data_IF_814266687655
#
_entry.id   IF_814266687655
#
_cell.length_a   1.000
_cell.length_b   1.000
_cell.length_c   1.000
_cell.angle_alpha   90.00
_cell.angle_beta   90.00
_cell.angle_gamma   90.00
#
_symmetry.space_group_name_H-M   'P 1'
#
loop_
_entity.id
_entity.type
_entity.pdbx_description
1 polymer ?
#
# COMPACT_ATOMS: atom_id res chain seq x y z
N UNK A 1 4.49 -13.21 11.96
CA UNK A 1 5.83 -12.43 11.44
C UNK A 1 5.01 -11.36 10.59
N UNK A 2 4.17 -11.56 9.53
CA UNK A 2 3.75 -10.45 9.06
C UNK A 2 2.52 -9.61 9.97
N UNK A 3 2.46 -8.06 9.48
CA UNK A 3 1.84 -7.54 10.61
C UNK A 3 2.02 -6.91 12.11
N UNK A 4 1.24 -6.36 13.19
CA UNK A 4 1.85 -6.34 14.19
C UNK A 4 2.87 -4.97 14.41
N UNK A 5 2.89 -4.35 13.07
CA UNK A 5 4.16 -3.46 12.82
C UNK A 5 3.86 -2.23 13.74
N UNK A 6 4.89 -1.38 14.00
CA UNK A 6 4.96 -0.60 15.21
C UNK A 6 4.78 0.36 14.73
N UNK A 7 3.74 1.48 15.61
CA UNK A 7 3.41 3.07 15.59
C UNK A 7 4.33 3.52 16.17
N UNK A 8 5.02 4.48 15.23
CA UNK A 8 6.02 5.49 15.68
C UNK A 8 5.30 6.70 16.21
N UNK A 9 5.95 7.27 16.85
CA UNK A 9 5.48 8.91 17.43
C UNK A 9 7.17 9.70 16.55
N UNK A 10 6.30 10.18 15.88
CA UNK A 10 6.93 11.78 15.22
C UNK A 10 7.61 12.82 16.43
N UNK A 11 8.94 13.04 16.72
CA UNK A 11 9.40 13.47 17.05
C UNK A 11 9.48 15.01 17.40
N UNK A 12 10.24 15.83 16.16
CA UNK A 12 10.73 16.50 15.30
C UNK A 12 9.84 16.76 14.41
N UNK A 13 9.33 16.10 13.17
CA UNK A 13 8.71 16.58 12.26
C UNK A 13 7.36 16.91 12.61
N UNK A 14 7.15 18.12 12.09
CA UNK A 14 5.69 18.40 12.61
C UNK A 14 5.56 19.15 14.04
N UNK A 15 6.59 19.20 14.69
CA UNK A 15 6.72 19.79 16.09
C UNK A 15 6.55 21.02 16.13
N UNK A 16 6.52 22.26 14.84
CA UNK A 16 6.11 23.58 14.79
C UNK A 16 4.32 23.51 14.58
N UNK A 17 3.22 22.60 14.99
CA UNK A 17 2.04 22.48 14.67
C UNK A 17 1.64 22.04 15.76
N UNK A 18 1.12 23.15 16.47
CA UNK A 18 0.58 23.08 18.11
C UNK A 18 -0.51 22.34 17.95
N UNK A 19 -0.27 21.85 18.89
CA UNK A 19 -1.53 20.38 19.62
C UNK A 19 -1.81 19.65 18.30
N UNK A 20 -1.05 19.14 17.30
CA UNK A 20 -0.81 18.23 16.73
C UNK A 20 0.04 16.95 16.69
N UNK A 21 -0.18 15.75 16.99
CA UNK A 21 0.86 14.43 16.85
C UNK A 21 0.84 13.88 15.60
N UNK A 22 1.84 12.98 15.28
CA UNK A 22 2.26 12.09 14.28
C UNK A 22 2.57 11.02 14.88
N UNK A 23 1.96 10.30 13.66
CA UNK A 23 2.65 8.79 14.32
C UNK A 23 2.45 8.17 12.63
N UNK A 24 3.54 7.10 12.46
CA UNK A 24 4.11 6.59 11.53
C UNK A 24 3.57 4.76 11.64
N UNK A 25 2.86 4.43 10.86
CA UNK A 25 2.76 3.11 11.04
C UNK A 25 3.58 2.35 10.38
N UNK A 26 4.41 1.78 10.47
CA UNK A 26 5.99 1.06 9.90
C UNK A 26 6.15 0.12 9.29
N UNK A 27 5.13 0.01 8.12
CA UNK A 27 4.73 -1.61 7.43
C UNK A 27 6.30 -1.49 6.60
N UNK A 28 7.22 -1.24 6.48
CA UNK A 28 8.66 -1.58 6.33
C UNK A 28 9.23 -2.40 7.49
N UNK A 29 8.91 -2.48 8.69
CA UNK A 29 8.87 -4.07 9.32
C UNK A 29 8.10 -5.48 9.20
N UNK A 30 7.54 -5.48 7.85
CA UNK A 30 6.95 -6.76 7.55
C UNK A 30 8.57 -7.38 7.13
N UNK A 31 7.82 -8.47 7.04
CA UNK A 31 9.70 -9.65 6.54
C UNK A 31 9.91 -8.88 5.30
N UNK A 32 9.43 -8.59 4.14
CA UNK A 32 10.17 -8.45 3.23
C UNK A 32 10.40 -6.69 3.08
N UNK A 33 10.24 -6.35 4.03
CA UNK A 33 9.79 -4.87 4.20
C UNK A 33 8.68 -4.16 3.43
N UNK A 34 7.72 -4.73 3.49
CA UNK A 34 6.02 -3.45 2.59
C UNK A 34 5.26 -4.16 3.35
N UNK A 35 4.32 -3.08 3.59
CA UNK A 35 2.49 -3.43 3.50
C UNK A 35 2.38 -4.92 2.61
N UNK A 36 3.39 -4.90 1.24
CA UNK A 36 2.36 -5.83 0.49
C UNK A 36 2.49 -7.49 0.94
N UNK A 37 3.17 -7.68 2.14
CA UNK A 37 2.78 -8.81 2.67
C UNK A 37 1.85 -9.29 3.47
N UNK A 38 1.11 -8.72 3.31
CA UNK A 38 -0.36 -8.49 3.95
C UNK A 38 -1.05 -8.31 2.91
N UNK A 39 -1.21 -7.94 1.97
CA UNK A 39 -1.89 -8.00 0.72
C UNK A 39 -1.54 -9.42 0.73
N UNK A 40 -0.51 -9.72 0.23
CA UNK A 40 -0.02 -11.07 -0.86
C UNK A 40 -0.76 -12.84 0.31
N UNK A 41 -0.27 -12.16 1.72
CA UNK A 41 -0.99 -13.18 2.16
C UNK A 41 -2.59 -13.26 2.27
N UNK A 42 -3.25 -12.19 2.36
CA UNK A 42 -4.63 -12.19 2.22
C UNK A 42 -5.24 -12.65 1.19
N UNK A 43 -4.62 -12.49 -0.13
CA UNK A 43 -4.78 -12.61 -1.45
C UNK A 43 -5.12 -14.35 -1.38
N UNK A 44 -3.76 -14.71 -1.19
CA UNK A 44 -3.57 -16.13 -1.28
C UNK A 44 -4.03 -17.28 0.14
N UNK A 45 -4.51 -16.44 0.89
CA UNK A 45 -5.54 -17.40 1.90
C UNK A 45 -6.75 -17.44 1.53
N UNK A 46 -7.56 -16.25 0.80
CA UNK A 46 -8.64 -15.94 0.30
C UNK A 46 -8.90 -17.14 -1.51
N UNK A 47 -7.50 -17.50 -1.38
CA UNK A 47 -8.05 -18.16 -3.17
C UNK A 47 -7.90 -19.38 -2.44
N UNK A 48 -7.03 -20.02 -1.16
CA UNK A 48 -7.51 -21.10 -0.78
C UNK A 48 -8.65 -21.80 -0.20
N UNK A 49 -9.47 -20.43 0.66
CA UNK A 49 -10.74 -20.62 1.11
C UNK A 49 -11.69 -20.93 0.09
N UNK A 50 -11.58 -20.25 -1.09
CA UNK A 50 -12.40 -20.62 -2.22
C UNK A 50 -12.32 -21.69 -2.57
N UNK A 51 -10.97 -22.79 -2.43
CA UNK A 51 -10.76 -23.86 -3.29
C UNK A 51 -10.19 -23.81 -4.39
N UNK A 52 -10.03 -22.54 -5.01
CA UNK A 52 -8.97 -21.79 -6.46
C UNK A 52 -7.85 -22.82 -6.38
N UNK A 53 -6.88 -22.44 -4.88
CA UNK A 53 -5.87 -22.53 -4.94
C UNK A 53 -5.87 -24.10 -4.14
N UNK A 54 -5.16 -25.07 -4.64
CA UNK A 54 -4.89 -26.84 -3.48
C UNK A 54 -3.51 -26.49 -3.23
N UNK A 55 -2.86 -27.38 -1.74
CA UNK A 55 -1.40 -27.64 -1.99
C UNK A 55 -1.06 -27.69 -3.32
N UNK A 56 0.51 -27.47 -2.86
CA UNK A 56 1.57 -27.91 -4.47
C UNK A 56 1.04 -27.06 -5.82
N UNK A 57 -0.22 -26.03 -6.19
CA UNK A 57 -0.88 -25.43 -6.91
C UNK A 57 0.04 -24.25 -7.31
N UNK A 58 -0.23 -23.45 -8.53
CA UNK A 58 0.39 -22.54 -8.77
C UNK A 58 -0.42 -20.74 -8.78
N UNK A 59 0.70 -20.30 -8.17
CA UNK A 59 0.68 -19.00 -8.05
C UNK A 59 1.05 -18.04 -9.41
N UNK A 60 0.61 -17.10 -9.92
CA UNK A 60 0.73 -16.14 -11.21
C UNK A 60 0.33 -14.81 -10.58
N UNK A 61 1.73 -13.96 -10.77
CA UNK A 61 1.64 -12.91 -10.73
C UNK A 61 2.17 -11.69 -11.83
N UNK A 62 1.07 -11.13 -12.98
CA UNK A 62 1.47 -10.24 -13.82
C UNK A 62 2.22 -9.35 -13.20
N UNK A 63 3.29 -9.09 -14.16
CA UNK A 63 3.87 -7.72 -13.47
C UNK A 63 4.93 -7.73 -12.40
N UNK A 64 5.89 -7.25 -12.35
CA UNK A 64 7.02 -6.98 -11.21
C UNK A 64 6.69 -5.88 -10.59
N UNK A 65 6.32 -6.09 -9.03
CA UNK A 65 6.00 -5.01 -7.84
C UNK A 65 6.37 -5.67 -6.60
N UNK A 66 6.19 -4.78 -5.85
CA UNK A 66 6.29 -5.49 -4.41
C UNK A 66 5.71 -6.61 -3.53
N UNK A 67 4.28 -6.46 -4.55
CA UNK A 67 3.38 -7.72 -4.52
C UNK A 67 4.00 -9.13 -4.38
N UNK A 68 4.65 -8.77 -6.17
CA UNK A 68 5.12 -10.06 -6.59
C UNK A 68 6.33 -10.45 -5.63
N UNK A 69 7.51 -9.98 -5.14
CA UNK A 69 8.27 -10.20 -4.17
C UNK A 69 7.62 -10.94 -2.97
N UNK A 70 6.58 -9.85 -2.30
CA UNK A 70 5.89 -10.80 -1.27
C UNK A 70 5.32 -12.07 -1.27
N UNK A 71 4.70 -12.31 -2.18
CA UNK A 71 4.26 -13.39 -3.29
C UNK A 71 5.14 -14.16 -3.41
N UNK A 72 6.34 -14.11 -3.94
CA UNK A 72 7.68 -14.96 -4.20
C UNK A 72 7.96 -15.77 -2.68
N UNK A 73 7.92 -14.58 -1.91
CA UNK A 73 8.59 -15.05 -0.04
C UNK A 73 7.09 -15.86 0.46
N UNK A 74 6.33 -15.63 0.18
CA UNK A 74 4.80 -16.18 1.09
C UNK A 74 4.69 -17.41 0.16
N UNK A 75 4.82 -17.65 -0.89
CA UNK A 75 4.50 -19.36 -1.31
C UNK A 75 5.54 -20.01 -1.17
N UNK A 76 7.14 -19.65 -1.75
CA UNK A 76 7.88 -20.53 -1.49
C UNK A 76 8.01 -21.07 0.58
N UNK A 77 7.48 -20.70 1.45
CA UNK A 77 7.35 -21.10 3.02
C UNK A 77 6.20 -21.99 2.81
N UNK A 78 5.28 -21.65 1.85
CA UNK A 78 3.86 -22.79 2.20
C UNK A 78 4.03 -23.37 0.92
N UNK A 79 5.21 -23.33 -0.25
CA UNK A 79 5.63 -24.79 -0.69
C UNK A 79 3.92 -24.91 -2.05
N UNK A 80 4.02 -23.13 -2.60
CA UNK A 80 3.10 -23.28 -3.72
C UNK A 80 4.39 -22.67 -4.48
N UNK A 81 4.25 -23.45 -5.99
CA UNK A 81 5.24 -22.50 -7.26
C UNK A 81 4.76 -21.48 -7.35
N UNK A 82 5.51 -20.31 -7.63
CA UNK A 82 5.60 -19.03 -8.11
C UNK A 82 5.98 -18.53 -9.34
N UNK A 83 5.05 -18.05 -10.32
CA UNK A 83 5.80 -17.81 -11.34
C UNK A 83 5.08 -16.19 -11.20
N UNK A 84 6.28 -15.04 -11.86
CA UNK A 84 6.20 -14.21 -12.25
C UNK A 84 6.52 -13.74 -14.10
N UNK A 85 5.40 -13.55 -14.54
CA UNK A 85 5.62 -12.83 -15.64
C UNK A 85 6.18 -11.18 -15.97
N UNK A 86 7.40 -11.18 -16.34
CA UNK A 86 7.12 -9.54 -17.27
C UNK A 86 7.74 -9.18 -18.34
N UNK A 87 7.44 -7.85 -18.68
CA UNK A 87 8.34 -7.21 -19.68
C UNK A 87 9.66 -7.98 -20.22
N UNK A 88 9.85 -7.57 -21.67
CA UNK A 88 10.99 -7.64 -21.89
C UNK A 88 12.22 -6.74 -21.73
N UNK A 89 11.89 -5.35 -21.02
CA UNK A 89 12.55 -4.51 -20.49
C UNK A 89 12.59 -4.03 -19.39
N UNK A 90 12.50 -5.79 -18.60
CA UNK A 90 13.23 -5.22 -17.39
C UNK A 90 14.25 -5.35 -16.71
N UNK A 91 14.22 -3.95 -15.39
CA UNK A 91 15.79 -4.28 -14.65
C UNK A 91 16.09 -5.59 -14.71
N UNK A 92 17.01 -6.22 -14.74
CA UNK A 92 17.68 -7.46 -14.74
C UNK A 92 18.08 -7.78 -13.32
N UNK A 93 18.08 -7.00 -12.37
CA UNK A 93 18.01 -6.94 -11.19
C UNK A 93 17.23 -7.11 -10.45
N UNK A 94 15.86 -6.63 -10.71
CA UNK A 94 14.33 -6.67 -10.30
C UNK A 94 14.62 -8.45 -11.01
N UNK A 95 14.51 -9.35 -11.79
CA UNK A 95 14.50 -10.30 -12.34
C UNK A 95 15.49 -11.05 -11.30
N UNK A 96 16.53 -10.79 -10.51
CA UNK A 96 16.93 -11.32 -9.80
C UNK A 96 16.92 -11.55 -8.54
N UNK A 97 16.41 -10.08 -7.82
CA UNK A 97 15.49 -10.26 -6.47
C UNK A 97 13.99 -11.34 -6.55
N UNK A 98 13.25 -11.58 -7.44
CA UNK A 98 12.14 -12.47 -7.32
C UNK A 98 12.92 -13.82 -7.58
N UNK A 99 14.12 -14.02 -8.03
CA UNK A 99 14.45 -15.25 -8.56
C UNK A 99 14.94 -16.06 -6.72
N UNK A 100 15.66 -14.63 -5.95
CA UNK A 100 16.38 -14.97 -5.29
C UNK A 100 15.27 -15.36 -3.92
N UNK A 101 14.00 -15.00 -3.98
CA UNK A 101 12.98 -15.51 -3.04
C UNK A 101 11.87 -16.80 -4.01
N UNK A 102 12.69 -17.64 -4.74
CA UNK A 102 12.24 -19.19 -5.43
C UNK A 102 11.34 -18.70 -6.54
N UNK A 103 11.05 -17.12 -7.09
CA UNK A 103 10.27 -17.49 -8.24
C UNK A 103 11.10 -17.33 -9.94
N UNK A 104 10.22 -18.43 -9.97
CA UNK A 104 10.43 -18.82 -11.43
C UNK A 104 10.02 -17.23 -12.38
N UNK A 105 10.72 -16.78 -13.51
CA UNK A 105 10.39 -15.86 -13.76
C UNK A 105 10.40 -15.99 -15.14
N UNK A 106 9.33 -15.62 -15.69
CA UNK A 106 9.03 -15.75 -17.60
C UNK A 106 9.10 -14.26 -18.50
N UNK A 107 9.70 -14.60 -19.21
CA UNK A 107 10.25 -13.18 -19.67
C UNK A 107 8.84 -13.09 -21.29
N UNK A 108 8.11 -12.15 -21.18
CA UNK A 108 6.91 -11.99 -22.02
C UNK A 108 7.44 -10.85 -22.99
N UNK A 109 8.09 -11.38 -24.38
CA UNK A 109 8.44 -10.46 -25.58
C UNK A 109 7.55 -9.61 -25.82
N UNK A 110 6.35 -9.85 -26.07
CA UNK A 110 5.01 -8.98 -26.41
C UNK A 110 4.56 -7.92 -25.40
N UNK A 111 4.93 -7.95 -24.23
CA UNK A 111 4.81 -6.91 -23.74
C UNK A 111 5.79 -5.70 -23.76
N UNK A 112 5.90 -5.02 -24.55
CA UNK A 112 7.20 -4.17 -24.79
C UNK A 112 5.45 -2.67 -24.79
N UNK A 113 6.39 -1.56 -24.04
CA UNK A 113 5.14 -0.60 -24.15
C UNK A 113 4.02 -0.41 -23.06
N UNK A 114 2.67 -1.17 -23.68
CA UNK A 114 1.53 -1.63 -22.87
C UNK A 114 1.47 -3.20 -22.28
N UNK A 115 2.33 -3.35 -21.54
CA UNK A 115 2.68 -4.83 -21.19
C UNK A 115 1.75 -5.53 -20.42
N UNK A 116 0.54 -4.79 -20.14
CA UNK A 116 -0.35 -5.04 -18.52
C UNK A 116 -1.56 -6.07 -19.41
N UNK A 117 -1.62 -5.84 -20.25
CA UNK A 117 -2.72 -6.53 -21.56
C UNK A 117 -1.59 -8.00 -21.64
N UNK A 118 -1.00 -7.73 -22.07
CA UNK A 118 0.11 -8.96 -22.41
C UNK A 118 0.53 -10.29 -21.74
N UNK A 119 0.63 -9.82 -20.56
CA UNK A 119 1.27 -10.10 -19.18
C UNK A 119 -0.48 -11.23 -18.94
N UNK A 120 -1.36 -10.11 -18.73
CA UNK A 120 -2.60 -11.10 -18.20
C UNK A 120 -2.95 -11.95 -19.04
N UNK A 121 -2.61 -11.48 -20.33
CA UNK A 121 -2.94 -12.59 -21.12
C UNK A 121 -2.67 -13.73 -21.15
N UNK A 122 -0.97 -14.08 -21.55
CA UNK A 122 -0.03 -14.73 -21.06
C UNK A 122 -0.82 -15.90 -19.74
N UNK A 123 -1.00 -14.91 -18.68
CA UNK A 123 -1.07 -15.77 -17.31
C UNK A 123 -2.51 -16.28 -17.68
N UNK A 124 -3.15 -15.92 -17.90
CA UNK A 124 -4.74 -16.86 -18.95
C UNK A 124 -4.32 -18.10 -19.73
N UNK A 125 -3.51 -18.15 -20.57
CA UNK A 125 -3.04 -18.90 -20.97
C UNK A 125 -2.33 -20.06 -20.37
N UNK A 126 -1.64 -19.66 -19.18
CA UNK A 126 -0.95 -20.90 -18.23
C UNK A 126 -2.32 -21.45 -17.64
N UNK A 127 -2.59 -20.27 -16.83
CA UNK A 127 -3.84 -20.75 -16.20
C UNK A 127 -5.04 -21.71 -16.48
N UNK A 128 -5.77 -21.55 -18.28
CA UNK A 128 -5.74 -22.44 -18.79
C UNK A 128 -5.32 -24.33 -19.11
N UNK A 129 -4.16 -24.04 -18.75
CA UNK A 129 -3.28 -25.74 -18.83
C UNK A 129 -3.43 -26.27 -17.59
N UNK A 130 -3.37 -25.66 -16.47
CA UNK A 130 -3.47 -25.78 -15.53
C UNK A 130 -4.37 -25.42 -14.07
N UNK A 131 -5.44 -26.30 -13.88
CA UNK A 131 -6.56 -25.72 -12.95
C UNK A 131 -6.01 -25.40 -11.78
N UNK A 132 -5.29 -26.18 -11.39
CA UNK A 132 -4.77 -25.80 -9.79
C UNK A 132 -3.49 -24.21 -9.98
N UNK A 133 -4.01 -23.36 -10.83
CA UNK A 133 -3.07 -22.46 -10.58
C UNK A 133 -3.95 -20.99 -10.57
N UNK A 134 -3.94 -19.89 -9.85
CA UNK A 134 -4.70 -18.93 -9.60
C UNK A 134 -3.88 -17.47 -10.40
N UNK A 135 -4.11 -16.30 -10.96
CA UNK A 135 -3.91 -15.45 -10.90
C UNK A 135 -4.20 -14.34 -9.90
N UNK A 136 -3.56 -13.90 -9.61
CA UNK A 136 -3.33 -12.76 -8.06
C UNK A 136 -3.20 -11.26 -8.49
N UNK A 137 -4.17 -10.52 -8.24
CA UNK A 137 -4.07 -9.37 -8.87
C UNK A 137 -4.73 -8.48 -7.79
N UNK A 138 -3.58 -7.53 -7.28
CA UNK A 138 -4.01 -6.38 -5.67
C UNK A 138 -4.86 -5.27 -6.16
N UNK A 139 -4.97 -4.95 -7.61
CA UNK A 139 -5.96 -3.78 -8.25
C UNK A 139 -7.44 -4.66 -8.00
N UNK A 140 -7.74 -6.16 -7.76
CA UNK A 140 -9.10 -6.12 -8.96
C UNK A 140 -9.48 -7.26 -7.11
N UNK A 141 -8.54 -7.94 -6.41
CA UNK A 141 -8.84 -8.63 -5.44
C UNK A 141 -9.18 -7.93 -3.92
N UNK A 142 -10.57 -7.94 -3.58
CA UNK A 142 -10.81 -7.60 -2.21
C UNK A 142 -9.90 -8.10 -0.89
N UNK A 143 -9.44 -8.70 -1.04
CA UNK A 143 -8.85 -9.59 -0.22
C UNK A 143 -7.81 -8.57 0.24
N UNK A 144 -7.10 -7.50 -0.52
CA UNK A 144 -6.23 -6.81 -0.46
C UNK A 144 -6.92 -5.71 0.48
N UNK A 145 -7.90 -5.27 0.16
CA UNK A 145 -8.41 -4.19 1.30
C UNK A 145 -9.31 -4.87 2.41
N UNK A 146 -9.07 -6.01 2.32
CA UNK A 146 -9.48 -6.93 3.72
C UNK A 146 -8.77 -7.05 4.60
N UNK A 147 -7.62 -7.61 4.06
CA UNK A 147 -6.17 -7.28 4.61
C UNK A 147 -6.00 -6.64 6.34
N UNK A 148 -6.28 -4.64 4.78
CA UNK A 148 -5.98 -3.96 5.86
C UNK A 148 -7.21 -3.25 7.49
N UNK A 149 -8.48 -3.89 6.22
CA UNK A 149 -9.88 -3.62 7.58
C UNK A 149 -9.80 -4.68 8.73
N UNK A 150 -9.48 -6.09 8.46
CA UNK A 150 -9.48 -6.90 9.61
C UNK A 150 -7.75 -6.60 10.39
N UNK A 151 -7.10 -6.12 10.02
CA UNK A 151 -5.65 -6.45 10.97
C UNK A 151 -4.75 -4.64 10.70
N UNK A 152 -4.80 -4.33 9.63
CA UNK A 152 -3.89 -3.00 9.68
C UNK A 152 -4.60 -1.68 10.86
N UNK A 153 -6.14 -1.32 10.55
CA UNK A 153 -6.91 -0.42 10.70
C UNK A 153 -7.07 -1.13 12.62
N UNK A 154 -7.30 -1.96 12.96
CA UNK A 154 -7.39 -2.40 14.12
C UNK A 154 -6.28 -2.60 15.07
N UNK A 155 -4.83 -3.01 14.33
CA UNK A 155 -3.54 -2.04 15.21
C UNK A 155 -3.59 -1.05 15.14
N UNK A 156 -3.67 -0.12 14.36
CA UNK A 156 -3.60 1.36 14.49
C UNK A 156 -4.38 1.68 15.65
N UNK A 157 -6.16 1.14 15.45
CA UNK A 157 -6.91 1.33 16.56
C UNK A 157 -6.33 1.75 17.96
N UNK A 158 -5.85 0.44 18.58
CA UNK A 158 -5.02 -0.15 19.21
C UNK A 158 -4.40 0.20 19.99
N UNK A 159 -3.21 0.67 19.27
CA UNK A 159 -2.18 0.82 19.70
C UNK A 159 -2.51 2.93 20.09
N UNK A 160 -3.21 3.38 19.78
CA UNK A 160 -3.43 4.69 19.83
C UNK A 160 -4.98 4.79 21.01
N UNK A 161 -5.70 3.46 21.71
CA UNK A 161 -6.61 3.31 22.49
C UNK A 161 -7.93 4.29 21.83
N UNK A 162 -8.06 3.70 20.42
CA UNK A 162 -9.20 4.85 20.14
C UNK A 162 -8.99 6.39 19.51
N UNK A 163 -7.77 7.01 19.98
CA UNK A 163 -7.04 8.13 20.08
C UNK A 163 -6.71 8.59 18.33
N UNK A 164 -7.57 8.33 17.28
CA UNK A 164 -7.04 8.76 16.04
C UNK A 164 -8.12 9.78 15.23
N UNK A 165 -7.39 10.84 14.71
CA UNK A 165 -8.30 11.88 14.21
C UNK A 165 -8.08 11.79 12.95
N UNK A 166 -7.30 11.72 12.52
CA UNK A 166 -7.03 11.35 10.68
C UNK A 166 -5.72 10.12 10.19
N UNK A 167 -5.86 9.55 9.37
CA UNK A 167 -5.68 8.43 8.67
C UNK A 167 -4.63 9.03 7.40
N UNK A 168 -3.42 8.94 7.14
CA UNK A 168 -2.44 9.58 5.92
C UNK A 168 -2.08 8.11 5.35
N UNK A 169 -2.82 7.91 3.72
CA UNK A 169 -1.84 7.12 2.69
C UNK A 169 -1.80 7.00 1.75
N UNK A 170 -0.69 6.48 0.95
CA UNK A 170 -0.93 6.98 -0.36
C UNK A 170 -1.06 5.86 -1.21
N UNK A 171 -1.57 6.53 -2.81
CA UNK A 171 -2.27 5.42 -4.11
C UNK A 171 -1.28 5.01 -4.33
N UNK A 172 -1.60 3.57 -4.44
CA UNK A 172 -1.23 2.78 -5.36
C UNK A 172 -2.20 1.74 -5.96
N UNK A 173 -2.84 0.39 -5.33
CA UNK A 173 -3.74 -0.37 -5.45
C UNK A 173 -5.10 0.28 -4.73
N UNK A 174 -5.02 1.22 -3.65
CA UNK A 174 -5.90 1.55 -3.49
C UNK A 174 -6.35 0.76 -1.45
N UNK A 175 -5.96 -0.34 -1.19
CA UNK A 175 -6.37 -0.99 -0.43
C UNK A 175 -6.24 -0.94 1.02
N UNK A 176 -4.65 -0.50 1.02
CA UNK A 176 -4.49 0.00 2.32
C UNK A 176 -5.53 1.37 2.76
N UNK A 177 -5.75 2.44 2.04
CA UNK A 177 -6.22 3.52 2.10
C UNK A 177 -8.08 3.07 2.88
N UNK A 178 -8.25 2.27 1.19
CA UNK A 178 -9.76 1.81 1.50
C UNK A 178 -9.98 0.97 2.95
N UNK A 179 -9.22 -0.08 3.28
CA UNK A 179 -9.21 -0.76 4.28
C UNK A 179 -9.07 -0.37 5.59
N UNK A 180 -8.37 0.57 6.16
CA UNK A 180 -8.06 0.91 7.38
C UNK A 180 -9.02 2.57 7.15
N UNK A 181 -9.25 2.94 6.43
CA UNK A 181 -10.22 3.87 6.14
C UNK A 181 -11.90 3.24 7.25
N UNK A 182 -12.24 2.61 6.30
CA UNK A 182 -13.32 1.90 6.38
C UNK A 182 -13.24 1.66 7.85
N UNK A 183 -12.33 0.44 8.55
CA UNK A 183 -12.58 0.16 9.75
C UNK A 183 -12.50 1.40 10.85
N UNK A 184 -11.44 2.26 10.37
CA UNK A 184 -11.36 3.71 11.57
C UNK A 184 -12.95 4.27 11.82
N UNK A 185 -13.41 4.32 10.24
CA UNK A 185 -14.42 5.23 10.44
C UNK A 185 -15.91 4.45 10.90
N UNK A 186 -15.65 3.45 10.93
CA UNK A 186 -16.51 2.17 11.64
C UNK A 186 -16.58 2.38 12.72
N UNK A 187 -15.38 2.59 13.61
CA UNK A 187 -15.54 2.82 15.25
C UNK A 187 -15.54 4.55 15.56
N UNK A 188 -15.14 5.48 14.41
CA UNK A 188 -15.40 6.79 14.97
C UNK A 188 -15.67 7.76 13.66
N UNK A 189 -17.00 8.23 13.28
CA UNK A 189 -16.62 8.61 11.57
C UNK A 189 -16.54 9.25 11.58
N UNK A 190 -15.92 10.60 12.39
CA UNK A 190 -15.31 11.78 12.25
C UNK A 190 -13.85 11.77 11.97
N UNK A 191 -13.86 10.16 11.91
CA UNK A 191 -11.60 10.12 11.28
C UNK A 191 -11.50 10.59 10.30
N UNK A 192 -10.89 11.59 9.73
CA UNK A 192 -10.32 11.89 8.21
C UNK A 192 -9.43 10.85 7.68
N UNK A 193 -10.01 10.74 6.46
CA UNK A 193 -9.13 9.87 5.39
C UNK A 193 -8.74 10.76 4.49
N UNK A 194 -7.13 11.26 4.42
CA UNK A 194 -6.74 11.73 3.42
C UNK A 194 -5.82 10.83 2.24
N UNK A 195 -5.77 11.24 1.38
CA UNK A 195 -4.82 10.25 0.66
C UNK A 195 -3.79 11.36 -0.75
N UNK A 196 -2.35 10.70 -0.11
CA UNK A 196 -1.40 11.50 -0.30
C UNK A 196 -0.82 11.00 -1.70
N UNK A 197 -0.80 11.88 -2.68
CA UNK A 197 -0.57 11.12 -4.60
C UNK A 197 0.39 11.71 -5.19
N UNK A 198 1.26 11.63 -5.81
CA UNK A 198 1.79 12.26 -6.44
C UNK A 198 1.14 13.69 -7.60
N UNK A 199 1.54 14.68 -7.79
CA UNK A 199 0.13 15.54 -8.80
C UNK A 199 0.36 14.77 -9.99
N UNK A 200 0.90 14.02 -10.82
CA UNK A 200 0.37 13.18 -11.62
C UNK A 200 -0.32 11.96 -11.48
N UNK A 201 -0.73 11.75 -10.26
CA UNK A 201 -1.57 10.03 -10.29
C UNK A 201 -2.09 10.62 -11.13
N UNK A 202 -2.58 9.15 -11.45
CA UNK A 202 -4.37 8.98 -12.10
C UNK A 202 -5.19 8.95 -11.21
N UNK A 203 -4.75 9.52 -9.61
CA UNK A 203 -5.77 9.18 -8.91
C UNK A 203 -6.42 10.85 -9.01
N UNK A 204 -5.34 11.84 -8.56
CA UNK A 204 -5.56 13.40 -8.78
C UNK A 204 -6.51 13.73 -10.39
N UNK A 205 -6.16 12.80 -11.45
CA UNK A 205 -6.35 13.54 -12.70
C UNK A 205 -8.05 12.87 -12.81
N UNK A 206 -8.27 11.62 -12.11
CA UNK A 206 -9.69 11.34 -12.15
C UNK A 206 -10.27 11.60 -10.68
N UNK A 207 -10.03 11.84 -9.73
CA UNK A 207 -10.43 12.56 -8.43
C UNK A 207 -10.95 13.98 -8.48
N UNK A 208 -9.61 14.89 -9.00
CA UNK A 208 -9.56 15.94 -8.71
C UNK A 208 -10.02 17.05 -10.08
N UNK A 209 -9.32 16.15 -11.20
CA UNK A 209 -9.48 17.07 -12.24
C UNK A 209 -10.58 16.75 -13.40
N UNK A 210 -11.02 15.61 -12.60
CA UNK A 210 -12.35 15.27 -13.71
C UNK A 210 -12.16 14.12 -15.18
N UNK A 211 -10.76 13.90 -15.16
CA UNK A 211 -10.22 13.31 -16.14
C UNK A 211 -11.25 11.67 -16.52
N UNK A 212 -12.02 12.71 -17.67
CA UNK A 212 -12.48 10.70 -18.26
C UNK A 212 -11.67 9.87 -18.62
N UNK A 213 -12.15 8.32 -18.74
CA UNK A 213 -11.46 7.15 -19.25
C UNK A 213 -10.32 6.56 -18.25
N UNK A 214 -9.98 6.97 -17.47
CA UNK A 214 -9.53 6.50 -16.14
C UNK A 214 -10.43 5.04 -15.17
N UNK A 215 -10.14 4.48 -15.38
CA UNK A 215 -10.91 2.95 -14.16
C UNK A 215 -9.18 3.11 -13.12
N UNK A 216 -9.95 2.92 -11.64
CA UNK A 216 -9.32 3.25 -10.87
C UNK A 216 -9.48 1.69 -10.42
N UNK A 217 -8.85 1.27 -9.81
CA UNK A 217 -8.51 0.06 -9.04
C UNK A 217 -9.68 -0.72 -8.48
N UNK A 218 -10.37 -2.08 -8.96
CA UNK A 218 -11.29 -2.61 -7.59
C UNK A 218 -11.57 -2.34 -6.02
N UNK A 219 -10.11 -2.79 -5.76
CA UNK A 219 -9.65 -2.88 -4.23
C UNK A 219 -9.51 -1.42 -3.74
N UNK A 220 -10.20 -0.06 -4.45
CA UNK A 220 -10.14 1.15 -4.09
C UNK A 220 -11.62 1.76 -4.00
N UNK A 221 -11.85 2.10 -2.64
CA UNK A 221 -13.48 2.78 -2.18
C UNK A 221 -13.04 4.73 -2.66
N UNK A 222 -13.28 5.50 -3.26
CA UNK A 222 -13.15 6.46 -3.69
C UNK A 222 -13.89 7.25 -2.49
N UNK A 223 -15.22 6.60 -2.05
CA UNK A 223 -15.96 7.21 -0.90
C UNK A 223 -15.56 7.70 0.59
N UNK A 224 -14.68 6.40 0.96
CA UNK A 224 -14.14 6.74 1.51
C UNK A 224 -12.84 7.80 1.96
N UNK A 225 -12.55 8.24 0.82
CA UNK A 225 -11.04 9.44 0.88
C UNK A 225 -12.49 10.86 1.35
N UNK A 226 -12.02 11.49 2.56
CA UNK A 226 -11.94 12.52 2.31
C UNK A 226 -11.56 14.01 1.68
N UNK A 227 -10.07 13.40 1.81
CA UNK A 227 -9.34 14.76 0.71
C UNK A 227 -8.41 13.79 0.03
N UNK A 228 -7.83 14.67 -0.98
CA UNK A 228 -6.84 13.95 -2.09
C UNK A 228 -6.08 15.14 -1.89
N UNK A 229 -4.41 15.36 -1.73
CA UNK A 229 -3.26 15.63 -1.40
C UNK A 229 -2.76 15.70 -2.47
N UNK A 230 -2.12 16.03 -3.15
CA UNK A 230 -1.13 16.42 -4.57
C UNK A 230 0.43 16.81 -4.12
N UNK A 231 0.99 15.99 -4.12
CA UNK A 231 2.72 16.32 -3.48
C UNK A 231 3.27 16.13 -4.75
N UNK A 232 4.62 17.06 -5.22
CA UNK A 232 5.63 17.01 -6.05
C UNK A 232 6.65 16.25 -5.37
N UNK A 233 7.28 16.15 -6.47
CA UNK A 233 8.36 14.91 -6.26
C UNK A 233 9.36 15.38 -4.97
N UNK A 234 10.00 17.07 -5.99
CA UNK A 234 10.84 17.42 -4.59
C UNK A 234 10.37 17.40 -2.72
N UNK A 235 9.25 17.95 -2.76
CA UNK A 235 8.60 17.69 -1.62
C UNK A 235 8.64 16.32 -0.95
N UNK A 236 8.25 15.42 -2.08
CA UNK A 236 8.39 13.86 -1.14
C UNK A 236 9.47 13.47 -0.79
N UNK A 237 10.72 13.99 -1.67
CA UNK A 237 11.95 13.60 -1.47
C UNK A 237 12.67 14.38 0.08
N UNK A 238 11.81 15.41 -0.22
CA UNK A 238 12.25 16.70 1.40
C UNK A 238 11.78 16.04 2.47
N UNK A 239 10.74 15.32 2.55
CA UNK A 239 10.19 15.17 3.57
C UNK A 239 10.74 13.58 3.92
N UNK A 240 11.00 12.74 2.96
CA UNK A 240 11.93 11.37 2.89
C UNK A 240 12.91 11.81 3.69
N UNK A 241 13.72 12.25 3.21
CA UNK A 241 15.36 13.22 3.89
C UNK A 241 15.15 13.53 5.08
N UNK A 242 13.87 14.23 5.80
CA UNK A 242 13.91 14.57 6.69
C UNK A 242 13.52 13.50 7.69
N UNK A 243 12.81 12.14 7.43
CA UNK A 243 12.51 11.17 8.25
C UNK A 243 13.78 10.31 8.82
N UNK A 244 14.78 10.34 7.69
CA UNK A 244 15.75 9.78 7.88
C UNK A 244 16.52 10.85 8.82
N UNK A 245 16.73 12.02 8.46
CA UNK A 245 18.07 12.76 9.25
C UNK A 245 17.63 13.65 10.92
N UNK A 246 15.97 13.66 10.72
CA UNK A 246 15.42 13.93 11.90
C UNK A 246 15.02 13.15 12.77
N UNK A 247 14.18 11.80 11.99
CA UNK A 247 13.62 10.87 13.48
C UNK A 247 14.40 9.16 13.38
N UNK A 248 15.91 9.22 12.11
CA UNK A 248 16.79 8.36 12.49
C UNK A 248 15.55 7.24 11.27
N UNK A 249 14.53 7.62 10.90
CA UNK A 249 13.69 6.67 9.88
C UNK A 249 14.17 6.31 8.32
N UNK A 250 14.24 5.27 8.19
CA UNK A 250 14.57 5.16 6.72
C UNK A 250 13.56 4.25 6.11
N UNK A 251 12.78 5.22 4.83
CA UNK A 251 11.04 4.96 4.46
C UNK A 251 11.23 5.54 2.95
N UNK A 252 10.44 4.77 2.28
CA UNK A 252 10.16 4.72 0.32
C UNK A 252 9.91 6.10 0.12
N UNK A 253 9.95 6.80 -0.69
CA UNK A 253 9.39 7.96 -1.11
C UNK A 253 7.86 8.14 -1.17
N UNK A 254 7.25 7.04 -1.41
CA UNK A 254 5.89 7.18 -1.00
C UNK A 254 5.75 7.60 0.83
N UNK A 255 6.01 7.10 1.61
CA UNK A 255 6.40 7.95 2.73
C UNK A 255 6.41 9.63 3.04
N UNK A 256 8.11 9.88 2.14
CA UNK A 256 7.85 10.90 1.81
C UNK A 256 6.45 12.12 1.57
N UNK A 257 5.96 11.59 0.43
CA UNK A 257 4.72 11.39 -0.14
C UNK A 257 3.43 12.12 0.94
N UNK A 258 3.14 10.90 1.59
CA UNK A 258 2.14 10.68 2.24
C UNK A 258 2.50 11.58 3.94
N UNK A 259 3.82 11.70 3.99
CA UNK A 259 4.05 12.74 5.12
C UNK A 259 3.68 13.83 4.71
N UNK A 260 4.40 14.30 3.70
CA UNK A 260 3.80 15.74 3.39
C UNK A 260 2.79 16.22 3.27
N UNK A 261 1.76 15.52 2.58
CA UNK A 261 0.12 15.29 2.82
C UNK A 261 -0.27 15.40 3.92
N UNK A 262 0.38 14.88 4.90
CA UNK A 262 0.07 15.15 6.53
C UNK A 262 -0.14 16.16 7.22
N UNK A 263 1.89 16.90 6.82
CA UNK A 263 1.80 18.41 6.88
C UNK A 263 0.66 19.14 6.46
N UNK A 264 0.77 19.12 5.39
CA UNK A 264 -0.27 20.44 4.99
C UNK A 264 -1.67 19.92 5.24
N UNK A 265 -2.29 19.16 5.50
CA UNK A 265 -3.67 18.51 6.07
C UNK A 265 -3.26 19.53 7.96
N UNK A 266 -2.41 19.21 8.10
CA UNK A 266 -2.51 19.65 9.57
C UNK A 266 -2.11 21.38 9.63
N UNK A 267 -1.38 21.60 8.50
CA UNK A 267 -1.81 22.99 8.88
C UNK A 267 -2.61 23.91 8.30
N UNK A 268 -3.56 23.22 7.34
CA UNK A 268 -4.95 23.66 6.69
C UNK A 268 -6.38 23.82 8.47
N UNK A 269 -5.87 22.80 9.39
CA UNK A 269 -6.56 22.80 10.39
C UNK A 269 -6.44 23.52 11.57
N UNK A 270 -8.09 24.48 11.70
CA UNK A 270 -8.45 25.87 12.17
C UNK A 270 -7.51 25.72 13.60
N UNK A 271 -6.61 27.00 13.41
CA UNK A 271 -5.75 26.89 14.48
C UNK A 271 -6.77 27.29 16.42
N UNK A 272 -6.34 26.01 17.17
CA UNK A 272 -7.05 26.38 18.37
C UNK A 272 -6.30 26.72 19.15
N UNK A 273 -7.07 27.95 19.65
CA UNK A 273 -6.46 28.70 20.70
C UNK A 273 -6.42 28.32 22.29
N UNK A 274 -7.19 27.14 22.37
CA UNK A 274 -6.90 26.96 23.78
C UNK A 274 -6.03 26.04 24.54
N UNK A 275 -5.23 26.01 25.42
CA UNK A 275 -4.59 25.14 26.24
C UNK A 275 -5.91 24.18 26.89
N UNK A 276 -6.82 24.12 26.49
CA UNK A 276 -7.87 22.87 26.85
C UNK A 276 -8.30 22.32 25.79
N UNK A 277 -7.40 22.09 24.60
CA UNK A 277 -7.96 21.74 23.11
C UNK A 277 -7.47 19.90 23.10
N UNK A 278 -8.36 19.37 23.14
CA UNK A 278 -7.06 17.81 22.96
C UNK A 278 -6.82 17.25 21.20
N UNK A 279 -5.40 16.90 21.73
CA UNK A 279 -4.52 16.63 21.32
C UNK A 279 -5.24 16.04 19.73
N UNK A 280 -4.43 16.65 18.72
CA UNK A 280 -5.21 15.90 17.05
C UNK A 280 -4.14 15.22 16.61
N UNK A 281 -4.52 13.92 16.68
CA UNK A 281 -3.37 12.63 16.02
C UNK A 281 -3.83 12.02 14.89
N UNK A 282 -2.41 12.28 14.02
CA UNK A 282 -2.61 12.01 12.68
C UNK A 282 -1.66 10.59 12.40
N UNK A 283 -2.18 9.85 12.22
CA UNK A 283 -1.76 8.26 11.71
C UNK A 283 -0.98 8.64 9.97
N UNK A 284 0.20 8.16 9.65
CA UNK A 284 0.97 8.58 8.38
C UNK A 284 1.40 6.61 7.94
N UNK A 285 0.54 6.41 6.83
CA UNK A 285 1.35 5.09 6.29
C UNK A 285 2.18 5.02 6.05
N UNK A 286 3.29 4.76 6.34
CA UNK A 286 4.62 3.85 5.74
C UNK A 286 4.99 2.41 5.14
N UNK A 287 4.51 3.20 3.57
CA UNK A 287 4.35 1.52 3.33
C UNK A 287 5.42 0.60 3.06
N UNK A 288 6.82 1.09 2.95
CA UNK A 288 7.64 0.40 2.44
C UNK A 288 8.95 1.38 2.77
N UNK A 289 10.11 0.47 2.36
CA UNK A 289 11.29 0.99 2.76
C UNK A 289 12.15 1.44 1.33
N UNK A 290 11.70 1.59 0.31
CA UNK A 290 12.85 1.59 -0.92
C UNK A 290 11.61 2.53 -1.76
#
# INVERSE_FOLDING_TARGET
MIGNTPLIRLNQIGSHIPNVEFYLKAEFCNPTGSVKDRTALSMLLSSERRGELKPGGQVIQPGYNTTAISLAWICTIRQYKFRCLVASDTDPQKIKDLQTFGAHVDIVPEAKGNWDDALLKKAKEIKEKDKNTVILNEYKDMANTNAHYLFTGPEIWRDLSGSVDAFVAGGGSGGSISGVGRFLKSKKSSVRVIMGVSQKSRFIRKMVQHESGIHLPESFDPKIVDEYVGVDREQALLYQSDLYQKEGIFAGQTTGTTLASAIRFAESLPTRDDQKSQVYRIVVLSPDRF
#
